data_IF_378843274865
#
_entry.id   IF_378843274865
#
_cell.length_a   1.000
_cell.length_b   1.000
_cell.length_c   1.000
_cell.angle_alpha   90.00
_cell.angle_beta   90.00
_cell.angle_gamma   90.00
#
_symmetry.space_group_name_H-M   'P 1'
#
loop_
_entity.id
_entity.type
_entity.pdbx_description
1 polymer ?
#
# COMPACT_ATOMS: atom_id res chain seq x y z
N UNK A 1 3.52 -19.43 23.35
CA UNK A 1 3.24 -18.22 22.43
C UNK A 1 2.29 -18.25 21.64
N UNK A 2 1.22 -17.82 21.92
CA UNK A 2 -0.35 -18.11 20.93
C UNK A 2 0.37 -17.15 19.80
N UNK A 3 0.74 -17.75 18.99
CA UNK A 3 0.87 -17.46 17.87
C UNK A 3 -0.95 -17.11 16.96
N UNK A 4 -1.77 -16.23 17.18
CA UNK A 4 -3.20 -16.34 16.67
C UNK A 4 -2.72 -16.78 15.22
N UNK A 5 -2.96 -17.65 14.99
CA UNK A 5 -3.30 -18.17 13.48
C UNK A 5 -3.85 -17.85 12.84
N UNK A 6 -4.12 -16.03 12.23
CA UNK A 6 -5.41 -15.27 11.42
C UNK A 6 -5.54 -16.88 10.90
N UNK A 7 -7.03 -16.76 10.51
CA UNK A 7 -8.03 -17.42 9.66
C UNK A 7 -7.06 -17.26 8.17
N UNK A 8 -6.18 -18.10 7.70
CA UNK A 8 -5.28 -17.86 6.53
C UNK A 8 -6.27 -17.85 5.36
N UNK A 9 -7.37 -17.04 5.40
CA UNK A 9 -7.96 -16.84 4.39
C UNK A 9 -8.20 -15.17 4.43
N UNK A 10 -7.86 -14.82 5.25
CA UNK A 10 -7.92 -12.89 5.47
C UNK A 10 -6.28 -13.06 5.37
N UNK A 11 -6.28 -12.20 4.44
CA UNK A 11 -4.53 -11.19 3.93
C UNK A 11 -4.62 -10.01 5.25
N UNK A 12 -3.84 -9.83 5.90
CA UNK A 12 -3.92 -9.12 7.32
C UNK A 12 -2.85 -7.52 5.90
N UNK A 13 -3.14 -6.31 6.37
CA UNK A 13 -2.87 -5.25 6.27
C UNK A 13 -0.56 -5.05 6.31
N UNK A 14 -0.33 -6.17 7.32
CA UNK A 14 1.01 -6.10 7.67
C UNK A 14 1.20 -7.14 6.71
N UNK A 15 0.74 -7.99 6.19
CA UNK A 15 0.83 -9.07 4.84
C UNK A 15 1.07 -8.25 3.66
N UNK A 16 -0.12 -7.48 3.53
CA UNK A 16 0.08 -6.68 2.56
C UNK A 16 0.60 -5.63 1.47
N UNK A 17 1.25 -5.11 3.10
CA UNK A 17 2.45 -4.00 3.09
C UNK A 17 4.01 -4.82 2.93
N UNK A 18 4.07 -5.71 3.27
CA UNK A 18 5.11 -6.73 3.14
C UNK A 18 4.99 -7.52 1.69
N UNK A 19 4.15 -7.74 0.79
CA UNK A 19 3.53 -8.34 -0.49
C UNK A 19 3.92 -6.79 -1.21
N UNK A 20 3.30 -6.01 -1.03
CA UNK A 20 3.78 -4.34 -1.94
C UNK A 20 5.04 -3.88 -2.13
N UNK A 21 6.22 -3.96 -0.59
CA UNK A 21 7.04 -3.51 -0.51
C UNK A 21 8.23 -4.51 -1.64
N UNK A 22 7.43 -5.92 -1.12
CA UNK A 22 8.86 -7.04 -1.54
C UNK A 22 8.60 -6.84 -3.66
N UNK A 23 7.44 -6.46 -3.79
CA UNK A 23 7.38 -6.01 -5.43
C UNK A 23 7.22 -5.04 -5.88
N UNK A 24 7.57 -4.08 -5.06
CA UNK A 24 8.17 -2.85 -5.23
C UNK A 24 10.00 -3.00 -5.37
N UNK A 25 10.54 -3.79 -4.81
CA UNK A 25 12.02 -3.91 -5.10
C UNK A 25 12.26 -5.16 -5.63
N UNK A 26 11.36 -5.18 -6.63
CA UNK A 26 11.66 -6.49 -7.65
C UNK A 26 11.72 -7.49 -7.58
N UNK A 27 11.54 -8.17 -6.70
CA UNK A 27 11.12 -9.88 -5.83
C UNK A 27 10.44 -10.61 -7.02
N UNK A 28 11.01 -11.60 -7.25
CA UNK A 28 10.17 -12.74 -7.82
C UNK A 28 8.88 -13.31 -7.33
N UNK A 29 7.94 -13.63 -7.62
CA UNK A 29 6.75 -14.27 -6.72
C UNK A 29 7.28 -15.30 -6.55
N UNK A 30 8.04 -15.93 -6.90
CA UNK A 30 8.56 -17.05 -6.04
C UNK A 30 9.19 -16.88 -5.08
N UNK A 31 10.30 -16.36 -4.87
CA UNK A 31 10.72 -15.66 -3.95
C UNK A 31 9.78 -14.57 -2.41
N UNK A 32 8.66 -14.30 -2.94
CA UNK A 32 7.60 -13.72 -2.27
C UNK A 32 6.97 -14.56 -1.79
N UNK A 33 6.47 -15.53 -2.29
CA UNK A 33 5.47 -16.85 -2.07
C UNK A 33 6.51 -17.46 -0.38
N UNK A 34 7.48 -17.68 -1.02
CA UNK A 34 8.40 -18.06 -0.12
C UNK A 34 8.65 -17.64 1.55
N UNK A 35 7.95 -16.08 1.62
CA UNK A 35 8.02 -15.26 2.48
C UNK A 35 6.89 -15.57 3.09
N UNK A 36 5.89 -16.05 2.92
CA UNK A 36 4.39 -16.56 3.33
C UNK A 36 4.37 -17.48 3.30
N UNK A 37 4.67 -18.95 4.63
CA UNK A 37 4.81 -20.25 4.83
C UNK A 37 2.50 -20.13 4.72
N UNK A 38 2.34 -21.09 3.79
CA UNK A 38 1.25 -21.75 3.84
C UNK A 38 0.45 -20.81 2.72
N UNK A 39 0.95 -19.58 1.85
CA UNK A 39 -0.13 -19.01 0.92
C UNK A 39 0.81 -20.26 -0.38
N UNK A 40 -0.27 -20.20 -1.32
CA UNK A 40 0.09 -20.66 -2.74
C UNK A 40 0.72 -19.05 -3.58
N UNK A 41 1.21 -19.33 -4.67
CA UNK A 41 1.82 -18.42 -5.32
C UNK A 41 0.76 -18.12 -6.32
N UNK A 42 -0.58 -18.70 -6.38
CA UNK A 42 -1.31 -18.64 -7.21
C UNK A 42 -2.38 -17.45 -6.17
N UNK A 43 -2.58 -17.86 -5.24
CA UNK A 43 -3.11 -16.87 -4.05
C UNK A 43 -2.48 -15.53 -3.91
N UNK A 44 -1.12 -15.27 -3.61
CA UNK A 44 -0.44 -14.16 -3.33
C UNK A 44 -0.58 -13.18 -4.74
N UNK A 45 -0.65 -13.93 -6.22
CA UNK A 45 -0.88 -13.07 -6.90
C UNK A 45 -2.35 -12.56 -7.31
N UNK A 46 -3.27 -13.80 -6.88
CA UNK A 46 -4.92 -13.23 -7.01
C UNK A 46 -4.54 -12.33 -6.00
N UNK A 47 -4.47 -12.13 -4.63
CA UNK A 47 -4.74 -10.91 -4.05
C UNK A 47 -3.77 -10.24 -4.41
N UNK A 48 -2.94 -9.80 -4.80
CA UNK A 48 -2.19 -8.77 -5.19
C UNK A 48 -2.98 -7.94 -6.55
N UNK A 49 -3.39 -8.33 -7.30
CA UNK A 49 -4.46 -8.04 -8.48
C UNK A 49 -5.45 -7.48 -7.70
N UNK A 50 -6.37 -8.09 -6.92
CA UNK A 50 -7.64 -7.66 -6.32
C UNK A 50 -7.89 -6.39 -4.88
N UNK A 51 -6.41 -6.57 -4.38
CA UNK A 51 -6.35 -5.67 -3.56
C UNK A 51 -5.46 -4.71 -3.26
N UNK A 52 -4.38 -5.00 -4.42
CA UNK A 52 -3.53 -3.21 -4.46
C UNK A 52 -4.12 -2.17 -4.70
N UNK A 53 -5.25 -1.78 -5.67
CA UNK A 53 -5.83 -0.68 -5.62
C UNK A 53 -6.29 -0.37 -4.22
N UNK A 54 -6.84 -1.28 -3.54
CA UNK A 54 -7.43 -0.99 -2.09
C UNK A 54 -6.18 -0.34 -1.19
N UNK A 55 -4.87 -1.73 -1.48
CA UNK A 55 -4.03 -0.98 -0.15
C UNK A 55 -3.05 0.49 -0.55
N UNK A 56 -3.04 0.51 -2.00
CA UNK A 56 -2.24 1.67 -2.45
C UNK A 56 -3.30 3.16 -2.03
N UNK A 57 -4.59 2.98 -2.30
CA UNK A 57 -5.11 3.90 -2.10
C UNK A 57 -5.06 4.39 -0.22
N UNK A 58 -5.09 3.43 0.66
CA UNK A 58 -5.17 3.40 1.96
C UNK A 58 -3.49 3.92 2.51
N UNK A 59 -2.34 3.12 1.64
CA UNK A 59 -1.29 4.14 1.64
C UNK A 59 -1.17 5.59 1.60
N UNK A 60 -1.69 6.14 0.43
CA UNK A 60 -1.63 7.18 -0.25
C UNK A 60 -2.99 8.07 0.68
N UNK A 61 -3.52 7.71 1.33
CA UNK A 61 -4.21 8.40 2.16
C UNK A 61 -3.93 8.53 3.56
N UNK A 62 -2.72 7.48 4.36
CA UNK A 62 -2.01 7.56 4.72
C UNK A 62 -0.81 8.66 4.98
N UNK A 63 0.02 8.36 3.65
CA UNK A 63 1.14 9.12 3.43
C UNK A 63 0.25 10.75 3.37
N UNK A 64 -0.61 11.23 2.43
CA UNK A 64 -1.20 12.82 2.56
C UNK A 64 -1.52 12.94 4.17
N UNK A 65 -2.43 12.13 4.73
CA UNK A 65 -2.95 11.94 6.14
C UNK A 65 -1.20 12.91 7.08
N UNK A 66 -0.27 12.62 7.09
CA UNK A 66 1.18 12.61 7.85
C UNK A 66 1.62 13.99 7.06
N UNK A 67 1.19 14.58 5.70
CA UNK A 67 2.08 15.39 5.30
C UNK A 67 1.14 17.16 5.79
N UNK A 68 -0.52 17.00 6.19
CA UNK A 68 -1.00 17.73 6.67
C UNK A 68 -0.98 18.60 8.04
N UNK A 69 0.39 19.17 7.95
CA UNK A 69 0.97 20.35 9.03
C UNK A 69 1.17 21.52 8.07
N UNK A 70 1.10 22.48 7.07
CA UNK A 70 1.20 23.72 6.49
C UNK A 70 0.31 23.82 5.14
N UNK A 71 -0.64 24.78 5.65
CA UNK A 71 -0.84 25.18 4.07
C UNK A 71 -0.01 26.83 4.47
N UNK A 72 0.95 26.45 3.60
CA UNK A 72 1.42 27.58 2.86
C UNK A 72 0.66 28.99 2.09
N UNK A 73 -0.01 29.77 3.20
CA UNK A 73 -0.91 30.75 2.47
C UNK A 73 0.16 31.71 1.77
N UNK A 74 0.36 32.15 0.49
CA UNK A 74 0.60 32.32 -0.90
C UNK A 74 -0.47 32.84 -1.19
N UNK A 75 -1.18 34.31 -0.90
CA UNK A 75 -2.34 34.70 -1.72
C UNK A 75 -1.10 36.18 -2.19
N UNK A 76 -1.08 35.20 -3.66
CA UNK A 76 -0.66 36.49 -4.75
C UNK A 76 -1.78 36.60 -5.55
N UNK A 77 -2.87 37.97 -4.98
CA UNK A 77 -4.12 38.29 -6.06
C UNK A 77 -3.20 39.37 -6.86
N UNK A 78 -2.08 39.58 -7.35
CA UNK A 78 -1.54 40.46 -8.20
C UNK A 78 -2.01 40.46 -9.86
N UNK A 79 -2.89 41.52 -9.60
CA UNK A 79 -3.34 42.06 -11.03
C UNK A 79 -3.14 41.40 -12.10
N UNK A 80 -4.67 40.68 -13.13
CA UNK A 80 -4.39 41.38 -14.38
C UNK A 80 -5.39 42.08 -15.34
N UNK A 81 -4.65 43.12 -15.89
CA UNK A 81 -5.26 43.73 -16.90
C UNK A 81 -5.47 43.38 -18.04
N UNK A 82 -6.92 42.88 -18.75
CA UNK A 82 -7.21 43.04 -20.20
C UNK A 82 -8.62 43.38 -20.64
N UNK A 83 -8.91 44.83 -20.91
CA UNK A 83 -9.18 45.17 -21.96
C UNK A 83 -9.55 46.51 -22.57
#
# INVERSE_FOLDING_TARGET
>A
MDVATPNQRWWTESEMRRLIQLRNSGESWAAITAQFPGRTLQGVKQTYRKRRFATELQMQKEASAATSSGPSYISDDGEKDNQ
#
